data_IF_620570525540
#
_entry.id   IF_620570525540
#
_cell.length_a   1.000
_cell.length_b   1.000
_cell.length_c   1.000
_cell.angle_alpha   90.00
_cell.angle_beta   90.00
_cell.angle_gamma   90.00
#
_symmetry.space_group_name_H-M   'P 1'
#
loop_
_entity.id
_entity.type
_entity.pdbx_description
1 polymer ?
#
# COMPACT_ATOMS: atom_id res chain seq x y z
N UNK A 1 -14.51 -40.21 -9.68
CA UNK A 1 -15.05 -38.99 -9.30
C UNK A 1 -15.06 -38.30 -8.44
N UNK A 2 -14.19 -37.16 -8.49
CA UNK A 2 -14.81 -36.20 -7.22
C UNK A 2 -15.30 -35.57 -6.93
N UNK A 3 -15.62 -35.73 -5.30
CA UNK A 3 -17.06 -35.58 -4.70
C UNK A 3 -17.19 -34.17 -4.47
N UNK A 4 -18.53 -33.20 -5.05
CA UNK A 4 -18.79 -31.67 -4.80
C UNK A 4 -18.55 -31.23 -3.29
N UNK A 5 -18.51 -32.41 -2.14
CA UNK A 5 -17.85 -32.19 -1.41
C UNK A 5 -16.78 -31.64 -1.25
N UNK A 6 -15.63 -32.18 -2.04
CA UNK A 6 -14.35 -31.86 -2.57
C UNK A 6 -13.84 -30.96 -3.29
N UNK A 7 -14.71 -30.49 -4.15
CA UNK A 7 -14.70 -29.28 -4.83
C UNK A 7 -15.21 -27.97 -3.84
N UNK A 8 -15.72 -28.00 -3.55
CA UNK A 8 -16.13 -26.88 -2.20
C UNK A 8 -15.12 -26.69 -1.29
N UNK A 9 -14.48 -27.99 -0.81
CA UNK A 9 -13.13 -27.55 -0.33
C UNK A 9 -11.98 -26.89 -0.79
N UNK A 10 -11.73 -27.35 -1.90
CA UNK A 10 -10.56 -26.36 -2.83
C UNK A 10 -10.92 -25.71 -3.14
N UNK A 11 -12.23 -24.98 -3.55
CA UNK A 11 -12.44 -23.77 -3.88
C UNK A 11 -12.34 -22.67 -2.52
N UNK A 12 -12.80 -23.38 -1.18
CA UNK A 12 -12.79 -22.35 -0.30
C UNK A 12 -11.21 -22.08 0.37
N UNK A 13 -9.98 -23.41 0.05
CA UNK A 13 -8.77 -23.47 0.47
C UNK A 13 -8.09 -22.43 -0.62
N UNK A 14 -8.61 -22.00 -1.92
CA UNK A 14 -7.94 -21.70 -2.89
C UNK A 14 -8.38 -20.11 -2.39
N UNK A 15 -9.79 -19.64 -1.92
CA UNK A 15 -10.29 -17.81 -1.66
C UNK A 15 -9.57 -17.84 -0.60
N UNK A 16 -9.47 -18.35 0.27
CA UNK A 16 -8.25 -17.90 1.36
C UNK A 16 -6.79 -17.98 1.11
N UNK A 17 -6.28 -18.68 0.61
CA UNK A 17 -5.19 -18.07 -0.06
C UNK A 17 -4.58 -17.14 -1.28
N UNK A 18 -5.56 -16.35 -2.26
CA UNK A 18 -5.84 -15.48 -2.61
C UNK A 18 -6.19 -14.34 -1.64
N UNK A 19 -7.25 -14.65 -0.95
CA UNK A 19 -7.30 -13.39 0.35
C UNK A 19 -5.87 -12.67 1.00
N UNK A 20 -5.06 -13.95 1.50
CA UNK A 20 -4.50 -13.86 2.41
C UNK A 20 -2.96 -13.31 1.36
N UNK A 21 -2.90 -13.57 0.15
CA UNK A 21 -1.48 -13.24 -1.08
C UNK A 21 -2.48 -11.67 -1.42
N UNK A 22 -3.04 -11.10 -1.46
CA UNK A 22 -3.80 -10.39 -1.40
C UNK A 22 -3.40 -8.70 -0.50
N UNK A 23 -4.04 -9.61 0.78
CA UNK A 23 -4.10 -8.71 1.80
C UNK A 23 -2.38 -8.73 2.35
N UNK A 24 -1.29 -9.48 2.04
CA UNK A 24 0.19 -9.32 2.26
C UNK A 24 0.64 -8.16 1.58
N UNK A 25 0.07 -8.08 -0.32
CA UNK A 25 0.47 -6.92 -1.22
C UNK A 25 -0.18 -6.09 -0.85
N UNK A 26 -1.24 -5.87 -0.74
CA UNK A 26 -1.80 -4.63 -0.19
C UNK A 26 -1.15 -3.94 0.67
N UNK A 27 -0.77 -4.38 2.29
CA UNK A 27 0.71 -4.14 3.48
C UNK A 27 2.10 -3.60 2.90
N UNK A 28 2.29 -4.53 1.44
CA UNK A 28 3.76 -4.27 1.33
C UNK A 28 3.62 -3.16 0.07
N UNK A 29 2.65 -2.83 -0.90
CA UNK A 29 2.06 -1.76 -1.29
C UNK A 29 2.31 -0.25 -0.49
N UNK A 30 1.28 -0.52 0.67
CA UNK A 30 1.11 0.99 1.35
C UNK A 30 2.78 1.28 1.87
N UNK A 31 3.50 0.28 2.62
CA UNK A 31 5.21 0.32 3.37
C UNK A 31 5.27 1.05 2.26
N UNK A 32 5.46 0.37 0.80
CA UNK A 32 6.52 0.82 -0.53
C UNK A 32 5.62 2.07 -0.50
N UNK A 33 4.61 2.62 -0.86
CA UNK A 33 4.13 4.12 -1.12
C UNK A 33 4.71 4.99 -0.25
N UNK A 34 4.70 4.83 1.55
CA UNK A 34 4.72 5.77 2.31
C UNK A 34 6.66 5.80 1.93
N UNK A 35 7.27 4.98 1.95
CA UNK A 35 8.70 5.11 1.95
C UNK A 35 9.35 6.18 0.76
N UNK A 36 8.03 5.98 -0.23
CA UNK A 36 7.95 7.01 -1.49
C UNK A 36 8.43 8.30 -1.42
N UNK A 37 6.95 8.29 -0.31
CA UNK A 37 6.64 9.80 0.57
C UNK A 37 7.50 10.06 0.87
N UNK A 38 8.43 9.66 1.93
CA UNK A 38 9.49 10.29 2.87
C UNK A 38 10.69 10.62 2.21
N UNK A 39 10.43 9.70 1.09
CA UNK A 39 12.05 9.91 -0.06
C UNK A 39 12.16 11.61 -0.73
N UNK A 40 10.73 11.15 -0.93
CA UNK A 40 10.29 12.61 -2.11
C UNK A 40 10.27 13.82 -1.09
N UNK A 41 9.93 13.80 -0.08
CA UNK A 41 9.82 14.92 0.95
C UNK A 41 11.79 14.91 1.35
N UNK A 42 12.74 13.93 1.38
CA UNK A 42 13.70 14.33 1.68
C UNK A 42 14.50 15.01 0.64
N UNK A 43 13.86 14.83 -1.03
CA UNK A 43 14.87 15.28 -2.17
C UNK A 43 14.18 16.45 -2.17
N UNK A 44 12.79 16.83 -2.08
CA UNK A 44 12.38 18.16 -2.31
C UNK A 44 12.81 18.89 -1.31
N UNK A 45 13.98 18.74 -0.14
CA UNK A 45 13.51 19.58 1.18
C UNK A 45 15.55 19.61 0.95
N UNK A 46 16.24 19.26 0.15
CA UNK A 46 17.34 19.09 0.16
C UNK A 46 17.90 20.18 -0.66
N UNK A 47 18.67 21.09 -0.14
CA UNK A 47 19.33 22.01 -0.59
C UNK A 47 20.01 21.87 -1.70
N UNK A 48 20.93 20.44 -2.16
CA UNK A 48 22.02 20.82 -3.27
C UNK A 48 21.03 19.81 -4.35
N UNK A 49 20.21 19.49 -4.54
CA UNK A 49 19.41 18.87 -5.63
C UNK A 49 18.70 20.22 -6.55
N UNK A 50 18.63 20.30 -7.76
CA UNK A 50 18.56 21.10 -8.84
C UNK A 50 16.84 21.30 -8.65
N UNK A 51 16.89 22.40 -9.07
CA UNK A 51 15.27 22.53 -9.01
C UNK A 51 14.39 22.43 -9.70
N UNK A 52 14.66 21.34 -11.44
CA UNK A 52 14.03 19.87 -11.84
C UNK A 52 13.86 19.13 -11.11
N UNK A 53 14.84 18.80 -9.96
CA UNK A 53 14.98 17.53 -8.97
C UNK A 53 13.57 17.68 -8.74
N UNK A 54 13.81 19.11 -7.59
CA UNK A 54 12.48 19.53 -7.16
C UNK A 54 10.74 19.48 -7.37
N UNK A 55 10.71 19.59 -8.47
CA UNK A 55 9.65 19.29 -9.50
C UNK A 55 9.45 18.24 -9.77
N UNK A 56 9.78 17.28 -9.85
CA UNK A 56 9.91 16.06 -10.53
C UNK A 56 9.46 15.57 -8.63
N UNK A 57 10.34 15.71 -7.72
CA UNK A 57 10.14 15.42 -6.57
C UNK A 57 8.61 15.56 -6.21
N UNK A 58 8.36 16.74 -6.48
CA UNK A 58 6.74 17.43 -6.05
C UNK A 58 5.44 17.12 -6.56
N UNK A 59 5.89 16.78 -8.06
CA UNK A 59 5.05 16.25 -8.93
C UNK A 59 4.84 14.77 -8.41
N UNK A 60 5.84 13.88 -8.12
CA UNK A 60 5.76 12.10 -7.66
C UNK A 60 4.56 12.44 -6.61
N UNK A 61 5.07 13.55 -5.56
CA UNK A 61 4.24 13.49 -4.27
C UNK A 61 2.91 12.97 -4.49
N UNK A 62 2.51 14.28 -5.32
CA UNK A 62 0.51 13.99 -6.03
C UNK A 62 0.18 12.58 -6.36
N UNK A 63 1.10 12.05 -7.49
CA UNK A 63 1.45 10.84 -7.41
C UNK A 63 0.88 9.71 -6.59
N UNK A 64 2.31 9.78 -5.54
CA UNK A 64 2.08 9.01 -4.49
C UNK A 64 0.51 9.13 -3.40
N UNK A 65 0.10 10.54 -3.23
CA UNK A 65 -0.56 10.74 -2.35
C UNK A 65 -2.10 10.32 -3.20
N UNK A 66 -2.30 9.74 -4.13
CA UNK A 66 -3.65 9.52 -4.88
C UNK A 66 -3.38 8.03 -5.01
N UNK A 67 -2.35 7.38 -5.15
CA UNK A 67 -2.20 5.45 -4.69
C UNK A 67 -2.53 5.61 -3.01
N UNK A 68 -2.12 6.34 -2.12
CA UNK A 68 -2.70 6.20 -0.75
C UNK A 68 -4.02 6.07 -1.32
N UNK A 69 -4.51 6.99 -1.47
CA UNK A 69 -6.42 6.84 -1.42
C UNK A 69 -7.01 6.17 -2.23
N UNK A 70 -6.11 5.43 -3.10
CA UNK A 70 -6.94 4.42 -3.77
C UNK A 70 -6.46 3.00 -2.93
N UNK A 71 -5.50 2.72 -2.29
CA UNK A 71 -5.01 2.12 -1.39
C UNK A 71 -6.30 1.91 -0.29
N UNK A 72 -6.51 2.90 0.69
CA UNK A 72 -7.67 3.24 1.57
C UNK A 72 -8.97 2.19 1.11
N UNK A 73 -9.37 3.15 0.03
CA UNK A 73 -10.65 2.22 -1.06
C UNK A 73 -10.48 1.22 -1.09
N UNK A 74 -9.22 0.55 -1.47
CA UNK A 74 -9.26 -0.20 -1.92
C UNK A 74 -9.54 -1.36 -0.49
N UNK A 75 -8.72 -0.94 0.27
CA UNK A 75 -8.30 -1.39 1.79
C UNK A 75 -10.25 -1.46 2.32
N UNK A 76 -11.11 -2.40 2.47
CA UNK A 76 -12.45 -2.78 3.32
C UNK A 76 -11.72 -2.46 4.74
N UNK A 77 -13.22 -2.22 5.24
CA UNK A 77 -13.25 -1.33 6.74
C UNK A 77 -11.98 -1.95 7.86
N UNK A 78 -11.98 -3.54 7.81
CA UNK A 78 -10.80 -3.67 8.57
C UNK A 78 -9.43 -3.89 7.69
N UNK A 79 -9.14 -3.44 6.90
CA UNK A 79 -7.98 -3.02 6.22
C UNK A 79 -7.44 -1.98 6.22
N UNK A 80 -8.48 -0.69 6.33
CA UNK A 80 -8.38 0.60 6.70
C UNK A 80 -7.61 0.85 8.58
N UNK A 81 -8.41 0.10 9.68
CA UNK A 81 -7.70 0.37 10.54
C UNK A 81 -6.66 -0.13 10.66
N UNK A 82 -5.98 -1.66 9.91
CA UNK A 82 -4.23 -1.37 9.97
C UNK A 82 -3.83 -0.67 8.84
N UNK A 83 -4.03 -0.18 8.22
CA UNK A 83 -3.51 0.76 7.23
C UNK A 83 -3.08 1.45 8.37
N UNK A 84 -4.28 2.63 8.78
CA UNK A 84 -4.08 3.54 9.99
C UNK A 84 -3.53 3.00 11.03
N UNK A 85 -3.40 2.13 11.82
CA UNK A 85 -2.44 2.23 13.05
C UNK A 85 -1.15 2.19 12.06
N UNK A 86 -0.77 1.32 10.94
CA UNK A 86 0.80 1.42 10.68
C UNK A 86 1.02 3.12 10.24
N UNK A 87 -0.20 3.49 9.71
CA UNK A 87 -0.07 5.05 9.34
C UNK A 87 0.37 6.11 11.11
N UNK A 88 0.20 5.91 12.06
CA UNK A 88 0.17 6.55 13.25
C UNK A 88 1.81 5.82 13.80
N UNK A 89 2.37 4.83 13.34
CA UNK A 89 3.01 4.28 14.22
C UNK A 89 4.50 5.23 13.03
N UNK A 90 4.35 5.76 11.93
CA UNK A 90 5.37 6.52 11.33
C UNK A 90 5.98 7.76 11.53
N UNK A 91 4.46 8.32 11.71
CA UNK A 91 4.28 9.79 11.86
C UNK A 91 4.93 10.18 13.85
N UNK A 92 5.21 9.17 14.48
CA UNK A 92 5.70 9.30 16.25
C UNK A 92 6.80 9.17 15.58
N UNK A 93 8.07 9.21 14.80
CA UNK A 93 9.19 8.98 14.53
C UNK A 93 9.95 10.36 13.91
#
# INVERSE_FOLDING_TARGET
>A
MVSEETLKKVVSAVGEQVGASIGNLLVITTLQTRALIVLANAIKNDPNVSEETRLHASSSMKTIDLLIENLEVMAGQNSQETIRELLGMIDER
#
